data_IF_282135650837
#
_entry.id   IF_282135650837
#
_cell.length_a   1.000
_cell.length_b   1.000
_cell.length_c   1.000
_cell.angle_alpha   90.00
_cell.angle_beta   90.00
_cell.angle_gamma   90.00
#
_symmetry.space_group_name_H-M   'P 1'
#
loop_
_entity.id
_entity.type
_entity.pdbx_description
1 polymer ?
#
# COMPACT_ATOMS: atom_id res chain seq x y z
N UNK A 1 -17.97 -66.02 3.46
CA UNK A 1 -17.44 -66.82 4.95
C UNK A 1 -15.93 -65.96 4.71
N UNK A 2 -15.35 -65.60 5.53
CA UNK A 2 -14.15 -65.52 5.79
C UNK A 2 -13.04 -66.65 6.80
N UNK A 3 -12.37 -67.33 6.34
CA UNK A 3 -12.16 -68.31 7.31
C UNK A 3 -11.43 -67.77 8.31
N UNK A 4 -11.35 -68.66 9.48
CA UNK A 4 -10.56 -67.92 10.46
C UNK A 4 -9.07 -68.40 10.73
N UNK A 5 -8.61 -67.27 10.38
CA UNK A 5 -6.92 -67.19 10.12
C UNK A 5 -6.40 -68.32 11.58
N UNK A 6 -5.31 -69.11 10.96
CA UNK A 6 -4.70 -69.89 11.87
C UNK A 6 -4.12 -69.38 12.88
N UNK A 7 -4.18 -69.95 14.26
CA UNK A 7 -3.52 -69.54 15.50
C UNK A 7 -2.30 -69.62 15.21
N UNK A 8 -1.59 -69.98 14.32
CA UNK A 8 -0.18 -69.80 14.56
C UNK A 8 0.05 -68.68 13.67
N UNK A 9 -0.34 -68.40 12.83
CA UNK A 9 -0.02 -67.28 12.06
C UNK A 9 -0.67 -66.07 12.89
N UNK A 10 -1.18 -65.92 13.73
CA UNK A 10 -1.75 -64.27 14.27
C UNK A 10 -0.72 -64.71 15.14
N UNK A 11 0.26 -65.72 16.11
CA UNK A 11 0.94 -65.66 17.23
C UNK A 11 2.35 -65.05 16.61
N UNK A 12 2.74 -65.43 15.17
CA UNK A 12 3.73 -65.03 14.59
C UNK A 12 4.04 -63.46 14.21
N UNK A 13 2.57 -63.27 13.66
CA UNK A 13 2.60 -61.55 13.65
C UNK A 13 2.51 -60.83 15.13
N UNK A 14 2.51 -61.37 15.89
CA UNK A 14 2.66 -60.70 17.65
C UNK A 14 3.54 -61.14 17.72
N UNK A 15 4.08 -61.80 17.14
CA UNK A 15 5.79 -61.89 17.54
C UNK A 15 6.60 -60.78 16.79
N UNK A 16 6.25 -60.72 15.69
CA UNK A 16 6.64 -59.24 14.86
C UNK A 16 7.06 -58.11 15.22
N UNK A 17 5.77 -57.83 15.25
CA UNK A 17 5.11 -56.22 16.39
C UNK A 17 5.82 -56.00 18.03
N UNK A 18 5.99 -57.17 18.49
CA UNK A 18 6.20 -57.14 19.99
C UNK A 18 8.00 -57.19 19.97
N UNK A 19 8.60 -57.46 18.46
CA UNK A 19 10.25 -57.40 18.05
C UNK A 19 10.03 -55.83 17.67
N UNK A 20 8.87 -55.11 16.47
CA UNK A 20 9.52 -53.82 16.59
C UNK A 20 9.08 -52.60 17.46
N UNK A 21 7.62 -53.33 18.19
CA UNK A 21 8.00 -52.34 19.44
C UNK A 21 9.33 -52.43 20.71
N UNK A 22 9.76 -53.72 20.95
CA UNK A 22 10.66 -53.59 21.71
C UNK A 22 12.02 -52.41 21.01
N UNK A 23 12.06 -52.85 19.51
CA UNK A 23 13.46 -51.73 18.68
C UNK A 23 13.04 -50.02 18.78
N UNK A 24 11.56 -49.81 18.71
CA UNK A 24 11.05 -49.02 19.33
C UNK A 24 11.19 -47.75 20.55
N UNK A 25 11.31 -48.70 21.56
CA UNK A 25 11.50 -48.45 23.07
C UNK A 25 12.99 -48.28 23.04
N UNK A 26 13.80 -49.45 22.51
CA UNK A 26 15.46 -49.07 22.58
C UNK A 26 15.74 -47.86 21.77
N UNK A 27 14.85 -47.54 20.48
CA UNK A 27 15.37 -46.28 20.24
C UNK A 27 14.76 -45.16 20.90
N UNK A 28 13.68 -44.98 21.48
CA UNK A 28 13.39 -43.67 22.18
C UNK A 28 14.07 -43.97 23.38
N UNK A 29 15.12 -45.23 24.52
CA UNK A 29 16.06 -44.41 25.20
C UNK A 29 17.15 -43.78 24.55
N UNK A 30 17.74 -44.73 23.36
CA UNK A 30 18.82 -43.92 23.00
C UNK A 30 18.81 -42.33 22.60
N UNK A 31 17.69 -41.91 22.23
CA UNK A 31 17.04 -40.67 22.25
C UNK A 31 17.26 -39.79 23.49
N UNK A 32 16.68 -40.27 24.21
CA UNK A 32 16.28 -39.78 25.54
C UNK A 32 18.33 -39.23 25.84
N UNK A 33 18.57 -40.66 25.89
CA UNK A 33 20.08 -40.69 26.20
C UNK A 33 20.97 -39.64 25.81
N UNK A 34 20.98 -39.67 24.22
CA UNK A 34 21.25 -38.60 23.47
C UNK A 34 21.33 -37.13 23.79
N UNK A 35 19.79 -37.10 24.34
CA UNK A 35 19.62 -35.42 24.46
C UNK A 35 19.78 -35.04 25.57
N UNK A 36 19.93 -35.68 26.81
CA UNK A 36 21.01 -35.89 28.28
C UNK A 36 22.19 -35.72 27.84
N UNK A 37 22.65 -36.19 27.44
CA UNK A 37 24.50 -35.76 26.84
C UNK A 37 24.49 -34.68 26.23
N UNK A 38 23.49 -34.65 25.65
CA UNK A 38 23.56 -32.83 24.55
C UNK A 38 23.19 -31.91 25.75
N UNK A 39 22.43 -32.23 26.71
CA UNK A 39 21.95 -30.73 27.63
C UNK A 39 23.77 -31.08 28.64
N UNK A 40 24.13 -32.05 29.03
CA UNK A 40 25.54 -32.07 29.83
C UNK A 40 27.11 -31.24 28.91
N UNK A 41 26.87 -31.04 27.29
CA UNK A 41 28.08 -31.12 27.16
C UNK A 41 28.13 -29.39 27.08
N UNK A 42 29.14 -28.81 27.53
CA UNK A 42 30.01 -27.72 27.30
C UNK A 42 30.20 -27.12 25.67
N UNK A 43 29.13 -25.56 25.93
CA UNK A 43 29.74 -24.81 24.91
C UNK A 43 30.64 -25.22 23.93
N UNK A 44 32.04 -25.36 24.50
CA UNK A 44 33.15 -25.71 24.10
C UNK A 44 33.05 -27.14 23.03
N UNK A 45 32.61 -28.12 23.70
CA UNK A 45 32.50 -30.07 23.00
C UNK A 45 31.32 -29.83 21.74
N UNK A 46 30.21 -28.72 22.14
CA UNK A 46 29.60 -28.37 21.28
C UNK A 46 29.70 -27.90 20.08
N UNK A 47 30.54 -27.35 20.18
CA UNK A 47 31.68 -26.49 19.05
C UNK A 47 32.55 -27.41 18.44
N UNK A 48 33.34 -28.14 18.92
CA UNK A 48 34.30 -28.84 18.43
C UNK A 48 33.04 -30.27 18.04
N UNK A 49 32.55 -30.73 17.98
CA UNK A 49 31.49 -31.47 17.65
C UNK A 49 30.58 -31.66 16.81
N UNK A 50 30.35 -30.03 16.41
CA UNK A 50 29.86 -29.32 15.64
C UNK A 50 30.73 -29.05 14.39
N UNK A 51 31.95 -28.64 14.50
CA UNK A 51 32.96 -28.50 13.49
C UNK A 51 33.51 -30.08 13.00
N UNK A 52 33.52 -31.03 13.72
CA UNK A 52 33.63 -32.60 13.30
C UNK A 52 32.62 -32.68 12.53
N UNK A 53 31.15 -32.55 12.72
CA UNK A 53 30.24 -32.88 11.94
C UNK A 53 30.02 -32.24 10.41
N UNK A 54 30.53 -30.74 10.42
CA UNK A 54 30.60 -30.07 9.20
C UNK A 54 31.85 -30.60 8.35
N UNK A 55 33.41 -30.94 9.36
CA UNK A 55 34.06 -31.42 8.23
C UNK A 55 34.02 -33.09 7.96
N UNK A 56 32.64 -33.10 8.43
CA UNK A 56 32.78 -35.01 8.15
C UNK A 56 31.75 -34.87 6.74
N UNK A 57 30.54 -34.26 7.06
CA UNK A 57 29.53 -33.60 5.73
C UNK A 57 30.13 -33.00 4.55
N UNK A 58 31.32 -32.32 4.87
CA UNK A 58 32.16 -31.93 3.61
C UNK A 58 33.03 -32.72 2.49
N UNK A 59 33.74 -33.69 3.90
CA UNK A 59 34.18 -35.04 2.92
C UNK A 59 33.60 -36.03 2.64
N UNK A 60 32.20 -36.48 3.09
CA UNK A 60 31.33 -36.91 2.88
C UNK A 60 30.95 -36.93 0.72
N UNK A 61 30.51 -37.46 0.10
CA UNK A 61 29.79 -36.96 -1.61
C UNK A 61 28.24 -36.74 -1.20
N UNK A 62 28.03 -35.46 -0.95
CA UNK A 62 26.77 -35.18 -1.16
C UNK A 62 25.90 -35.94 -2.73
N UNK A 63 24.98 -36.45 -1.64
CA UNK A 63 23.83 -37.22 -2.16
C UNK A 63 23.52 -36.69 -4.02
N UNK A 64 23.45 -37.50 -5.24
CA UNK A 64 22.92 -36.74 -6.11
C UNK A 64 21.47 -35.80 -6.33
N UNK A 65 20.60 -36.43 -5.42
CA UNK A 65 19.42 -35.48 -4.52
C UNK A 65 19.77 -34.05 -3.97
N UNK A 66 20.82 -34.28 -3.18
CA UNK A 66 21.02 -33.16 -2.41
C UNK A 66 21.98 -31.81 -2.98
N UNK A 67 22.44 -32.68 -4.10
CA UNK A 67 23.47 -31.73 -4.94
C UNK A 67 21.91 -31.12 -6.01
N UNK A 68 21.21 -31.55 -6.48
CA UNK A 68 20.03 -31.47 -7.79
C UNK A 68 18.96 -30.52 -7.19
N UNK A 69 18.73 -30.69 -6.00
CA UNK A 69 17.93 -29.97 -4.93
C UNK A 69 18.92 -28.39 -4.78
N UNK A 70 19.96 -28.31 -4.24
CA UNK A 70 20.67 -27.17 -4.55
C UNK A 70 20.66 -26.14 -5.74
N UNK A 71 21.17 -27.02 -6.79
CA UNK A 71 20.99 -26.22 -8.13
C UNK A 71 19.28 -25.92 -8.48
N UNK A 72 18.54 -26.59 -8.49
CA UNK A 72 17.39 -26.34 -8.58
C UNK A 72 16.76 -24.86 -8.03
N UNK A 73 17.14 -24.30 -6.68
CA UNK A 73 17.60 -23.67 -5.76
C UNK A 73 17.80 -22.24 -6.04
N UNK A 74 19.16 -22.73 -6.67
CA UNK A 74 20.47 -21.76 -7.35
C UNK A 74 19.61 -21.22 -8.46
N UNK A 75 19.32 -21.94 -9.33
CA UNK A 75 18.62 -21.85 -10.63
C UNK A 75 17.44 -21.17 -10.83
N UNK A 76 16.83 -21.50 -9.39
CA UNK A 76 15.52 -20.14 -9.30
C UNK A 76 15.74 -18.87 -8.72
N UNK A 77 16.63 -19.14 -7.99
CA UNK A 77 17.24 -17.77 -7.43
C UNK A 77 18.20 -16.85 -8.79
N UNK A 78 18.81 -17.47 -9.97
CA UNK A 78 19.33 -16.97 -10.76
C UNK A 78 18.12 -16.46 -11.91
N UNK A 79 17.24 -17.08 -11.59
CA UNK A 79 15.80 -16.60 -12.82
C UNK A 79 15.47 -15.12 -11.96
N UNK A 80 15.02 -15.59 -10.45
CA UNK A 80 14.84 -13.99 -9.89
C UNK A 80 15.44 -13.18 -10.06
N UNK A 81 16.72 -13.27 -10.16
CA UNK A 81 18.05 -11.97 -10.03
C UNK A 81 17.55 -11.27 -11.81
N UNK A 82 17.60 -12.03 -12.82
CA UNK A 82 17.59 -11.57 -14.24
C UNK A 82 16.53 -10.74 -14.24
N UNK A 83 14.97 -11.55 -13.45
CA UNK A 83 13.65 -10.66 -13.66
C UNK A 83 14.23 -9.27 -13.03
N UNK A 84 14.82 -9.24 -11.58
CA UNK A 84 14.54 -8.15 -11.09
C UNK A 84 15.82 -7.27 -11.89
N UNK A 85 16.61 -7.82 -12.37
CA UNK A 85 17.36 -6.83 -12.95
C UNK A 85 17.05 -6.40 -14.51
N UNK A 86 15.84 -6.94 -15.43
CA UNK A 86 15.16 -6.38 -16.06
C UNK A 86 14.23 -5.39 -15.94
N UNK A 87 13.50 -5.53 -14.31
CA UNK A 87 12.29 -4.65 -14.07
C UNK A 87 13.11 -3.52 -13.61
N UNK A 88 14.87 -3.47 -13.34
CA UNK A 88 15.51 -2.33 -13.05
C UNK A 88 15.81 -1.64 -14.21
N UNK A 89 16.32 -2.44 -15.50
CA UNK A 89 16.31 -1.77 -16.66
C UNK A 89 15.22 -1.20 -17.13
N UNK A 90 13.69 -1.37 -17.15
CA UNK A 90 12.96 -1.04 -17.56
C UNK A 90 12.14 0.15 -16.85
N UNK A 91 12.75 -0.02 -15.68
CA UNK A 91 12.14 1.21 -15.02
C UNK A 91 13.24 2.47 -15.03
N UNK A 92 14.21 1.95 -15.11
CA UNK A 92 15.03 3.21 -15.46
C UNK A 92 15.21 3.62 -16.75
N UNK A 93 14.85 3.12 -18.07
CA UNK A 93 14.68 3.50 -19.73
C UNK A 93 13.10 4.11 -19.20
N UNK A 94 11.97 3.94 -18.85
CA UNK A 94 10.78 4.67 -18.42
C UNK A 94 11.61 5.89 -17.75
N UNK A 95 12.46 6.19 -16.86
CA UNK A 95 12.46 7.56 -16.36
C UNK A 95 13.79 7.95 -17.30
N UNK A 96 14.37 7.74 -18.14
CA UNK A 96 14.63 8.16 -19.33
C UNK A 96 13.80 8.71 -20.27
N UNK A 97 12.80 7.96 -19.94
CA UNK A 97 12.04 8.62 -21.48
C UNK A 97 10.84 9.64 -20.67
N UNK A 98 10.59 9.36 -19.21
CA UNK A 98 9.58 10.48 -18.51
C UNK A 98 10.14 12.03 -19.28
N UNK A 99 9.09 13.09 -19.26
CA UNK A 99 8.87 14.40 -19.33
C UNK A 99 9.34 15.04 -18.30
N UNK A 100 9.97 16.47 -18.37
CA UNK A 100 10.46 17.07 -17.03
C UNK A 100 8.95 17.30 -16.37
N UNK A 101 7.73 17.55 -17.41
CA UNK A 101 6.20 17.42 -16.96
C UNK A 101 6.37 16.49 -16.14
N UNK A 102 6.28 15.83 -16.75
CA UNK A 102 5.58 13.84 -15.56
C UNK A 102 6.26 13.92 -14.96
N UNK A 103 7.88 14.28 -15.02
CA UNK A 103 8.58 14.48 -13.49
C UNK A 103 7.60 14.64 -11.96
N UNK A 104 7.62 16.04 -12.57
CA UNK A 104 6.72 17.39 -11.81
C UNK A 104 5.39 16.75 -10.99
N UNK A 105 4.85 16.19 -11.93
CA UNK A 105 3.13 15.75 -11.84
C UNK A 105 3.26 14.31 -10.99
N UNK A 106 4.50 13.41 -11.36
CA UNK A 106 4.68 12.10 -10.56
C UNK A 106 4.65 12.66 -9.20
N UNK A 107 5.52 13.47 -8.65
CA UNK A 107 6.09 13.95 -7.78
C UNK A 107 5.06 14.89 -6.93
N UNK A 108 4.14 15.29 -7.52
CA UNK A 108 3.08 16.22 -7.13
C UNK A 108 1.93 14.90 -6.10
N UNK A 109 1.77 15.79 -5.00
CA UNK A 109 0.63 14.69 -4.17
C UNK A 109 -0.08 14.57 -4.86
N UNK A 110 -0.26 12.97 -4.92
CA UNK A 110 -1.59 12.49 -5.59
C UNK A 110 -2.76 12.80 -4.85
N UNK A 111 -2.58 12.99 -3.55
CA UNK A 111 -4.18 13.11 -3.17
C UNK A 111 -4.35 14.53 -2.85
N UNK A 112 -3.93 15.75 -3.10
CA UNK A 112 -3.82 16.94 -3.49
C UNK A 112 -4.23 17.26 -4.85
N UNK A 113 -3.66 16.31 -6.15
CA UNK A 113 -3.84 16.25 -7.25
C UNK A 113 -5.84 16.21 -7.33
N UNK A 114 -5.98 14.86 -7.23
CA UNK A 114 -7.50 14.29 -7.17
C UNK A 114 -8.31 15.17 -6.67
N UNK A 115 -8.23 15.92 -5.19
CA UNK A 115 -8.79 16.65 -4.56
C UNK A 115 -8.80 18.26 -5.90
N UNK A 116 -8.09 18.85 -6.11
CA UNK A 116 -7.77 19.56 -6.81
C UNK A 116 -9.18 18.96 -8.30
N UNK A 117 -8.45 18.53 -9.11
CA UNK A 117 -9.59 17.94 -9.57
C UNK A 117 -10.98 17.50 -9.93
N UNK A 118 -11.01 16.81 -8.48
CA UNK A 118 -12.38 16.49 -7.56
C UNK A 118 -12.99 18.15 -7.77
N UNK A 119 -12.72 18.82 -6.91
CA UNK A 119 -13.29 20.46 -7.04
C UNK A 119 -13.31 21.34 -8.19
N UNK A 120 -12.67 21.14 -8.95
CA UNK A 120 -12.55 21.94 -10.50
C UNK A 120 -13.78 21.61 -10.83
N UNK A 121 -13.53 20.15 -11.09
CA UNK A 121 -14.83 19.19 -12.00
C UNK A 121 -16.37 19.56 -11.17
N UNK A 122 -16.74 20.19 -10.13
CA UNK A 122 -17.63 20.68 -9.08
C UNK A 122 -17.98 22.17 -10.15
N UNK A 123 -16.45 22.92 -10.15
CA UNK A 123 -16.90 23.95 -10.66
C UNK A 123 -17.40 23.89 -12.19
N UNK A 124 -16.82 22.94 -13.07
CA UNK A 124 -16.89 22.98 -14.78
C UNK A 124 -18.52 22.82 -14.72
N UNK A 125 -18.99 21.65 -13.91
CA UNK A 125 -20.31 21.05 -13.81
C UNK A 125 -21.19 21.92 -13.61
N UNK A 126 -21.00 22.87 -12.27
CA UNK A 126 -21.99 24.17 -12.29
C UNK A 126 -21.89 25.17 -13.16
N UNK A 127 -20.91 25.24 -14.16
CA UNK A 127 -20.91 25.82 -14.93
C UNK A 127 -21.80 25.55 -16.73
N UNK A 128 -21.19 24.44 -16.56
CA UNK A 128 -22.30 24.04 -18.04
C UNK A 128 -24.20 24.18 -17.12
N UNK A 129 -24.05 24.17 -16.24
CA UNK A 129 -25.48 23.84 -15.83
C UNK A 129 -26.06 25.50 -15.86
N UNK A 130 -24.93 26.32 -16.04
CA UNK A 130 -25.30 27.73 -15.93
C UNK A 130 -25.02 28.39 -17.85
N UNK A 131 -24.99 27.00 -18.51
CA UNK A 131 -25.11 27.34 -19.91
C UNK A 131 -23.57 28.03 -20.66
N UNK A 132 -22.80 27.95 -19.55
CA UNK A 132 -21.38 28.54 -19.71
C UNK A 132 -20.28 27.39 -20.23
N UNK A 133 -19.74 27.24 -21.26
CA UNK A 133 -18.94 26.26 -21.97
C UNK A 133 -17.85 26.49 -22.17
N UNK A 134 -17.01 27.65 -21.84
CA UNK A 134 -16.06 28.28 -22.19
C UNK A 134 -15.40 27.92 -21.55
N UNK A 135 -13.65 27.24 -22.11
CA UNK A 135 -12.41 27.22 -21.02
C UNK A 135 -11.85 28.66 -20.19
N UNK A 136 -11.67 28.00 -19.18
CA UNK A 136 -11.59 28.87 -18.04
C UNK A 136 -10.74 30.30 -18.50
N UNK A 137 -9.44 29.97 -19.47
CA UNK A 137 -8.87 30.65 -20.05
C UNK A 137 -8.82 31.90 -20.81
N UNK A 138 -10.65 31.47 -21.64
CA UNK A 138 -11.18 32.06 -22.84
C UNK A 138 -12.27 33.17 -22.03
N UNK A 139 -12.48 32.94 -20.61
CA UNK A 139 -13.14 33.49 -19.84
C UNK A 139 -12.52 35.42 -19.60
N UNK A 140 -13.16 36.01 -19.66
CA UNK A 140 -12.60 37.36 -19.15
C UNK A 140 -12.18 37.56 -17.64
N UNK A 141 -11.44 38.19 -16.96
CA UNK A 141 -11.20 37.56 -15.33
C UNK A 141 -12.38 38.34 -14.41
N UNK A 142 -13.14 39.27 -14.89
CA UNK A 142 -14.29 40.01 -14.26
C UNK A 142 -14.96 39.03 -14.83
N UNK A 143 -15.61 38.68 -15.70
CA UNK A 143 -16.78 37.73 -15.50
C UNK A 143 -16.53 36.32 -14.93
N UNK A 144 -15.16 35.39 -14.57
CA UNK A 144 -14.80 34.62 -14.10
C UNK A 144 -14.94 35.03 -12.70
N UNK A 145 -15.09 36.44 -12.12
CA UNK A 145 -14.98 36.29 -11.00
C UNK A 145 -16.45 36.70 -10.54
N UNK A 146 -17.25 37.50 -11.43
CA UNK A 146 -19.18 37.41 -11.15
C UNK A 146 -19.49 35.45 -11.19
N UNK A 147 -18.45 34.78 -12.22
CA UNK A 147 -19.05 33.12 -12.02
C UNK A 147 -18.39 32.61 -10.86
N UNK A 148 -17.88 32.79 -10.39
CA UNK A 148 -16.97 32.45 -9.43
C UNK A 148 -17.82 32.28 -7.97
N UNK A 149 -18.08 34.02 -7.89
CA UNK A 149 -19.26 34.41 -7.02
C UNK A 149 -20.47 33.51 -6.99
N UNK A 150 -21.37 33.71 -7.79
CA UNK A 150 -22.20 32.80 -7.90
C UNK A 150 -22.14 31.04 -7.41
N UNK A 151 -21.23 30.87 -8.05
CA UNK A 151 -21.00 29.63 -7.50
C UNK A 151 -20.83 29.18 -6.30
N UNK A 152 -19.98 30.41 -5.00
CA UNK A 152 -19.72 30.14 -3.73
C UNK A 152 -20.86 30.55 -2.94
N UNK A 153 -21.86 31.28 -3.66
CA UNK A 153 -23.19 31.69 -3.33
C UNK A 153 -24.01 30.50 -2.94
N UNK A 154 -24.30 29.54 -3.95
CA UNK A 154 -24.99 28.73 -4.39
C UNK A 154 -24.88 27.17 -4.01
N UNK A 155 -22.78 27.08 -3.56
CA UNK A 155 -22.12 25.82 -3.59
C UNK A 155 -23.24 24.72 -2.21
N UNK A 156 -23.61 23.83 -3.20
CA UNK A 156 -24.12 22.59 -1.97
C UNK A 156 -23.48 21.64 -2.16
N UNK A 157 -23.19 20.71 -1.61
CA UNK A 157 -23.29 19.50 -1.18
C UNK A 157 -24.27 18.17 -2.15
N UNK A 158 -23.82 17.26 -2.95
CA UNK A 158 -24.66 15.77 -3.59
C UNK A 158 -26.10 16.06 -2.91
N UNK A 159 -25.96 15.94 -1.52
CA UNK A 159 -27.26 15.87 -0.21
C UNK A 159 -28.14 16.46 -0.87
N UNK A 160 -27.37 18.30 -1.21
CA UNK A 160 -28.42 19.01 -0.84
C UNK A 160 -28.37 20.15 0.00
N UNK A 161 -27.36 19.90 1.00
CA UNK A 161 -26.74 20.23 2.13
C UNK A 161 -25.73 21.51 2.02
N UNK A 162 -25.32 21.90 2.98
CA UNK A 162 -24.76 23.21 2.92
C UNK A 162 -23.19 22.40 3.21
N UNK A 163 -22.26 23.23 2.24
CA UNK A 163 -20.46 22.76 2.91
C UNK A 163 -20.51 23.82 4.55
N UNK A 164 -19.25 22.89 4.76
CA UNK A 164 -19.05 23.86 6.03
C UNK A 164 -17.79 24.50 5.45
N UNK A 165 -17.45 26.20 6.41
CA UNK A 165 -17.10 27.05 6.39
C UNK A 165 -15.75 26.89 5.81
N UNK A 166 -14.94 25.83 6.14
CA UNK A 166 -13.54 25.29 5.85
C UNK A 166 -13.49 24.66 4.64
N UNK A 167 -14.77 23.96 4.46
CA UNK A 167 -14.91 22.98 3.25
C UNK A 167 -14.54 24.14 1.71
N UNK A 168 -15.50 25.55 1.75
CA UNK A 168 -15.26 26.05 0.97
C UNK A 168 -14.07 26.91 0.42
N UNK A 169 -13.32 27.37 1.61
CA UNK A 169 -12.42 27.82 1.44
C UNK A 169 -11.53 26.84 0.73
N UNK A 170 -11.35 25.80 1.25
CA UNK A 170 -10.60 24.74 0.38
C UNK A 170 -10.81 24.30 -0.57
N UNK A 171 -11.93 24.39 -1.27
CA UNK A 171 -12.49 24.89 -2.52
C UNK A 171 -11.86 25.62 -3.27
N UNK A 172 -11.86 26.85 -3.16
CA UNK A 172 -11.21 27.90 -3.75
C UNK A 172 -9.84 27.54 -3.46
N UNK A 173 -9.27 26.97 -2.98
CA UNK A 173 -7.63 26.87 -2.72
C UNK A 173 -7.38 25.99 -3.70
N UNK A 174 -8.00 25.10 -4.13
CA UNK A 174 -8.24 23.88 -5.58
C UNK A 174 -8.49 24.52 -6.92
N UNK A 175 -9.49 25.32 -6.25
CA UNK A 175 -9.39 26.13 -8.03
C UNK A 175 -8.25 27.49 -8.20
N UNK A 176 -8.08 27.91 -7.63
CA UNK A 176 -6.91 29.27 -7.58
C UNK A 176 -5.30 28.08 -8.34
N UNK A 177 -5.57 26.82 -7.44
CA UNK A 177 -4.33 26.40 -7.99
C UNK A 177 -4.34 25.75 -9.32
N UNK A 178 -5.72 25.11 -9.41
CA UNK A 178 -5.80 24.70 -10.94
C UNK A 178 -5.49 25.93 -12.33
N UNK A 179 -5.84 27.10 -11.81
CA UNK A 179 -5.85 28.58 -12.81
C UNK A 179 -4.07 29.04 -12.81
N UNK A 180 -3.51 28.33 -11.57
CA UNK A 180 -2.01 29.22 -11.42
C UNK A 180 -1.06 27.79 -12.19
N UNK A 181 -1.60 26.88 -12.36
CA UNK A 181 -0.52 25.89 -12.83
C UNK A 181 -1.27 25.31 -14.44
N UNK A 182 -2.22 26.03 -14.88
CA UNK A 182 -2.87 25.56 -16.10
C UNK A 182 -2.63 26.97 -17.15
N UNK A 183 -1.36 27.58 -16.55
CA UNK A 183 -0.62 28.78 -17.37
C UNK A 183 -1.83 29.89 -17.58
N UNK A 184 -2.69 29.78 -16.78
CA UNK A 184 -3.98 30.88 -16.93
C UNK A 184 -3.23 32.49 -16.38
N UNK A 185 -2.22 32.46 -15.43
CA UNK A 185 -2.17 33.55 -14.79
C UNK A 185 -2.72 34.30 -14.27
N UNK A 186 -3.71 33.49 -13.88
CA UNK A 186 -4.51 34.57 -12.78
C UNK A 186 -4.75 33.81 -11.43
N UNK A 187 -4.07 34.93 -10.12
CA UNK A 187 -4.53 34.13 -8.83
C UNK A 187 -5.62 35.12 -7.88
N UNK A 188 -6.76 33.57 -7.61
CA UNK A 188 -7.78 34.08 -7.21
C UNK A 188 -8.14 34.68 -6.03
N UNK A 189 -6.39 34.36 -5.19
CA UNK A 189 -6.73 34.94 -3.94
C UNK A 189 -6.25 35.92 -3.90
N UNK A 190 -5.09 36.92 -4.95
CA UNK A 190 -4.23 38.32 -4.57
C UNK A 190 -4.89 39.16 -5.95
N UNK A 191 -4.68 38.56 -6.97
CA UNK A 191 -5.82 39.62 -7.74
C UNK A 191 -7.18 40.27 -7.74
N UNK A 192 -6.78 41.54 -7.91
CA UNK A 192 -8.37 42.20 -7.68
C UNK A 192 -9.27 42.77 -8.16
N UNK A 193 -9.60 42.01 -9.84
CA UNK A 193 -9.68 41.18 -10.13
C UNK A 193 -11.42 40.31 -10.00
N UNK A 194 -10.55 39.77 -8.82
CA UNK A 194 -11.45 38.24 -8.20
C UNK A 194 -11.71 39.20 -6.90
N UNK A 195 -11.70 40.43 -6.55
CA UNK A 195 -12.23 40.54 -5.38
C UNK A 195 -13.67 40.49 -4.88
N UNK A 196 -14.88 40.53 -5.55
CA UNK A 196 -16.27 40.19 -5.36
C UNK A 196 -16.65 38.83 -5.02
N UNK A 197 -15.67 37.63 -6.08
CA UNK A 197 -16.00 36.51 -5.36
C UNK A 197 -15.35 35.79 -3.82
N UNK A 198 -14.15 36.75 -3.57
CA UNK A 198 -13.51 36.41 -2.69
C UNK A 198 -14.67 37.06 -1.39
N UNK A 199 -14.95 38.19 -1.78
CA UNK A 199 -16.10 39.25 -0.33
C UNK A 199 -17.35 38.39 -0.29
N UNK A 200 -17.88 37.22 -1.37
CA UNK A 200 -19.15 36.65 -1.45
C UNK A 200 -18.99 35.28 -0.97
N UNK A 201 -17.35 34.52 -0.90
CA UNK A 201 -17.13 33.18 0.00
C UNK A 201 -16.96 33.86 1.28
N UNK A 202 -16.50 35.14 1.54
CA UNK A 202 -16.28 35.12 2.92
C UNK A 202 -17.69 35.62 3.61
N UNK A 203 -18.67 36.07 2.86
CA UNK A 203 -19.75 36.45 3.51
C UNK A 203 -20.92 35.22 3.58
N UNK A 204 -20.58 34.11 2.52
CA UNK A 204 -21.10 32.76 2.53
C UNK A 204 -20.64 32.22 3.79
N UNK A 205 -19.43 31.87 3.74
CA UNK A 205 -18.74 31.27 5.22
C UNK A 205 -19.14 32.20 6.74
N UNK A 206 -19.25 32.96 6.90
CA UNK A 206 -19.60 33.79 8.13
C UNK A 206 -21.20 33.20 8.33
N UNK A 207 -22.46 33.64 6.94
CA UNK A 207 -23.47 32.93 7.03
C UNK A 207 -23.48 31.63 7.60
N UNK A 208 -22.67 30.59 7.29
CA UNK A 208 -22.58 29.24 7.59
C UNK A 208 -21.95 29.04 8.81
N UNK A 209 -21.19 29.76 9.44
CA UNK A 209 -21.12 30.14 11.08
C UNK A 209 -22.09 30.09 12.14
N UNK A 210 -22.70 31.18 11.48
CA UNK A 210 -24.02 31.90 12.10
C UNK A 210 -25.13 30.49 12.35
N UNK A 211 -25.01 29.91 11.15
CA UNK A 211 -26.30 28.86 11.41
C UNK A 211 -25.72 27.16 11.91
N UNK A 212 -24.51 27.59 12.77
CA UNK A 212 -24.46 26.54 13.44
C UNK A 212 -23.55 25.45 12.38
N UNK A 213 -23.01 25.43 11.78
CA UNK A 213 -21.94 24.73 10.48
C UNK A 213 -20.62 25.06 10.96
N UNK A 214 -19.70 25.64 11.78
CA UNK A 214 -18.71 26.36 12.11
C UNK A 214 -17.87 24.65 12.54
N UNK A 215 -16.46 24.57 12.10
CA UNK A 215 -15.84 23.73 13.08
C UNK A 215 -15.63 24.14 13.91
N UNK A 216 -16.49 23.77 15.29
CA UNK A 216 -16.09 23.54 16.85
C UNK A 216 -15.59 22.50 17.02
N UNK A 217 -14.64 21.96 18.02
CA UNK A 217 -13.95 21.12 18.17
C UNK A 217 -15.48 20.64 19.77
N UNK A 218 -15.61 19.26 18.90
CA UNK A 218 -16.68 18.38 19.78
C UNK A 218 -15.72 19.03 21.29
N UNK A 219 -16.47 19.20 22.07
CA UNK A 219 -15.49 19.08 23.59
C UNK A 219 -16.12 18.02 24.31
N UNK A 220 -15.06 17.38 24.04
CA UNK A 220 -15.20 15.79 24.89
C UNK A 220 -15.50 16.17 26.53
N UNK A 221 -16.76 15.82 26.92
CA UNK A 221 -17.58 15.85 28.12
C UNK A 221 -16.54 14.39 28.38
N UNK A 222 -15.57 15.00 29.54
CA UNK A 222 -15.38 13.83 30.70
C UNK A 222 -16.05 13.59 31.93
#
# INVERSE_FOLDING_TARGET
>A
MALPRSPHSIQMGEEVMNRLAQDVLELEDRIKERDRAAEQMTTDEFIDQKEIRIQIDMALPRSPHSIQMGEEVMNRLAQDVLELEDRIEERDRAAEQMTTDEFIDQMRNKNTSRKTNSDVNKLKTWLSDQNELREFHEIPPQELDLLLARFFMTAKKCDGGDYEPDTLKSIQGSINRHLTEKHCNINLIKDKEFKHSRDVLMSKRKLLRQNGKGNKPKKLNH
#
